data_IF_240271546584
#
_entry.id   IF_240271546584
#
_cell.length_a   1.000
_cell.length_b   1.000
_cell.length_c   1.000
_cell.angle_alpha   90.00
_cell.angle_beta   90.00
_cell.angle_gamma   90.00
#
_symmetry.space_group_name_H-M   'P 1'
#
loop_
_entity.id
_entity.type
_entity.pdbx_description
1 polymer ?
#
# COMPACT_ATOMS: atom_id res chain seq x y z
N UNK A 1 -16.06 -5.49 -14.48
CA UNK A 1 -16.26 -5.33 -13.25
C UNK A 1 -16.50 -3.69 -12.79
N UNK A 2 -17.48 -2.98 -12.11
CA UNK A 2 -17.25 -2.24 -11.44
C UNK A 2 -16.82 -1.68 -9.67
N UNK A 3 -15.48 -1.13 -10.01
CA UNK A 3 -15.03 -0.87 -8.57
C UNK A 3 -15.61 0.27 -8.05
N UNK A 4 -16.39 0.41 -7.15
CA UNK A 4 -16.83 1.05 -6.27
C UNK A 4 -15.49 1.82 -5.33
N UNK A 5 -15.06 2.80 -5.23
CA UNK A 5 -14.23 3.53 -4.36
C UNK A 5 -15.17 3.82 -3.09
N UNK A 6 -14.37 3.32 -1.69
CA UNK A 6 -15.14 3.13 -0.46
C UNK A 6 -15.33 4.75 -0.21
N UNK A 7 -14.99 5.54 -0.64
CA UNK A 7 -14.30 6.87 0.08
C UNK A 7 -14.26 8.17 -1.13
N UNK A 8 -15.32 9.07 -1.48
CA UNK A 8 -15.10 9.95 -2.54
C UNK A 8 -15.06 9.89 -4.14
N UNK A 9 -14.58 9.97 -5.22
CA UNK A 9 -15.15 10.09 -5.94
C UNK A 9 -13.93 9.71 -7.05
N UNK A 10 -12.94 9.08 -6.31
CA UNK A 10 -11.33 8.75 -7.17
C UNK A 10 -10.53 7.88 -6.25
N UNK A 11 -10.23 7.07 -6.76
CA UNK A 11 -8.59 6.70 -6.47
C UNK A 11 -7.74 6.54 -6.89
N UNK A 12 -6.23 5.77 -6.53
CA UNK A 12 -5.04 5.93 -6.90
C UNK A 12 -4.79 4.75 -7.54
N UNK A 13 -4.14 4.54 -8.60
CA UNK A 13 -3.35 3.40 -9.04
C UNK A 13 -2.25 3.65 -9.24
N UNK A 14 -1.16 2.39 -8.28
CA UNK A 14 -0.35 2.39 -8.79
C UNK A 14 0.21 1.20 -9.58
N UNK A 15 0.92 1.47 -10.77
CA UNK A 15 1.40 0.72 -11.33
C UNK A 15 2.50 -0.25 -10.87
N UNK A 16 3.09 -1.02 -11.73
CA UNK A 16 4.78 -1.72 -11.11
C UNK A 16 5.35 -0.78 -10.75
N UNK A 17 6.37 -1.07 -9.55
CA UNK A 17 7.11 -0.18 -9.17
C UNK A 17 7.14 1.24 -9.18
N UNK A 18 5.71 1.69 -8.74
CA UNK A 18 5.22 2.70 -8.62
C UNK A 18 5.01 3.17 -7.11
N UNK A 19 4.96 4.53 -7.05
CA UNK A 19 4.82 4.51 -5.84
C UNK A 19 4.35 6.43 -5.60
N UNK A 20 3.45 6.24 -4.79
CA UNK A 20 2.99 7.78 -3.78
C UNK A 20 3.78 8.35 -2.84
N UNK A 21 3.85 9.39 -2.61
CA UNK A 21 4.88 9.92 -1.49
C UNK A 21 4.01 11.24 -1.01
N UNK A 22 3.78 11.57 0.34
CA UNK A 22 2.82 12.78 1.06
C UNK A 22 3.74 12.71 2.12
N UNK A 23 4.44 14.61 2.01
CA UNK A 23 5.07 15.03 3.34
C UNK A 23 3.52 15.24 4.22
N UNK A 24 3.62 15.04 5.67
CA UNK A 24 2.71 15.54 6.71
C UNK A 24 3.45 16.36 8.21
N UNK A 25 3.24 16.96 8.02
CA UNK A 25 3.47 17.95 9.58
C UNK A 25 2.86 17.17 10.95
N UNK A 26 4.00 16.66 11.68
CA UNK A 26 3.85 15.73 12.55
C UNK A 26 4.72 16.04 13.94
N UNK A 27 4.69 15.60 14.98
CA UNK A 27 5.46 16.12 16.37
C UNK A 27 6.15 14.66 16.63
N UNK A 28 7.56 15.13 16.93
CA UNK A 28 8.37 14.08 16.85
C UNK A 28 8.40 13.59 18.39
N UNK A 29 8.38 12.32 18.50
CA UNK A 29 8.79 11.29 19.90
C UNK A 29 6.88 10.64 19.70
N UNK A 30 6.13 11.43 19.05
CA UNK A 30 4.77 10.37 19.08
C UNK A 30 4.37 9.84 18.30
N UNK A 31 3.52 8.42 18.61
CA UNK A 31 3.24 7.40 17.69
C UNK A 31 2.31 8.00 16.48
N UNK A 32 1.85 7.59 15.67
CA UNK A 32 1.15 7.50 14.50
C UNK A 32 0.22 6.51 13.79
N UNK A 33 -0.88 6.35 13.56
CA UNK A 33 -1.31 5.46 12.63
C UNK A 33 -1.74 5.57 11.27
N UNK A 34 -1.23 5.16 9.98
CA UNK A 34 -1.95 5.19 9.01
C UNK A 34 -2.67 4.61 8.72
N UNK A 35 -3.86 4.60 8.30
CA UNK A 35 -4.95 4.07 7.81
C UNK A 35 -5.54 4.23 6.64
N UNK A 36 -5.62 3.54 5.79
CA UNK A 36 -6.30 3.06 4.44
C UNK A 36 -6.73 2.05 3.86
N UNK A 37 -7.56 2.20 2.93
CA UNK A 37 -8.10 1.55 1.94
C UNK A 37 -7.67 1.01 0.32
N UNK A 38 -7.39 -0.64 0.42
CA UNK A 38 -6.56 -0.82 -0.96
C UNK A 38 -7.00 -1.46 -1.60
N UNK A 39 -7.38 -2.16 -2.93
CA UNK A 39 -7.61 -3.93 -3.48
C UNK A 39 -7.17 -3.68 -4.53
N UNK A 40 -6.90 -4.70 -5.13
CA UNK A 40 -6.35 -5.27 -6.53
C UNK A 40 -7.38 -5.73 -7.28
N UNK A 41 -6.96 -6.26 -8.78
CA UNK A 41 -7.69 -6.65 -9.38
C UNK A 41 -7.19 -8.02 -10.17
N UNK A 42 -6.07 -8.10 -9.92
CA UNK A 42 -5.35 -9.40 -10.69
C UNK A 42 -4.98 -10.70 -9.46
N UNK A 43 -4.76 -11.67 -9.86
CA UNK A 43 -5.25 -12.73 -8.80
C UNK A 43 -3.59 -13.40 -8.62
N UNK A 44 -2.68 -12.55 -8.23
CA UNK A 44 -1.54 -12.88 -7.39
C UNK A 44 -1.24 -12.85 -5.96
N UNK A 45 -0.60 -12.95 -5.19
CA UNK A 45 -0.23 -12.64 -4.00
C UNK A 45 0.78 -11.55 -4.00
N UNK A 46 0.48 -10.62 -3.71
CA UNK A 46 1.25 -9.23 -4.38
C UNK A 46 1.40 -8.03 -2.80
N UNK A 47 2.28 -7.45 -2.24
CA UNK A 47 3.20 -6.82 -1.22
C UNK A 47 2.88 -5.69 -1.56
N UNK A 48 2.17 -4.90 -0.49
CA UNK A 48 2.17 -3.08 -0.48
C UNK A 48 3.13 -3.15 0.47
N UNK A 49 4.39 -2.50 0.11
CA UNK A 49 5.30 -1.39 0.92
C UNK A 49 5.33 0.05 1.71
N UNK A 50 4.89 0.14 2.89
CA UNK A 50 4.71 1.34 3.50
C UNK A 50 5.48 1.32 4.21
N UNK A 51 6.25 3.06 3.87
CA UNK A 51 7.32 3.26 4.92
C UNK A 51 7.31 5.03 5.39
N UNK A 52 7.72 4.92 6.52
CA UNK A 52 7.81 6.47 7.16
C UNK A 52 9.47 6.54 7.40
N UNK A 53 10.47 6.99 7.04
CA UNK A 53 11.80 7.08 7.19
C UNK A 53 11.66 7.52 9.16
N UNK A 54 12.45 6.23 9.55
CA UNK A 54 13.38 5.06 9.39
C UNK A 54 12.18 3.80 8.96
N UNK A 55 11.33 3.96 9.63
CA UNK A 55 10.67 2.76 9.43
C UNK A 55 9.90 2.44 8.12
N UNK A 56 9.46 1.34 8.25
CA UNK A 56 9.07 0.52 6.90
C UNK A 56 8.26 -0.65 7.16
N UNK A 57 7.13 -1.03 6.65
CA UNK A 57 6.53 -2.59 6.54
C UNK A 57 5.98 -2.96 5.22
N UNK A 58 5.57 -4.36 5.18
CA UNK A 58 5.27 -4.47 4.08
C UNK A 58 3.75 -5.53 4.55
N UNK A 59 2.52 -5.05 3.62
CA UNK A 59 1.29 -5.63 3.92
C UNK A 59 0.98 -6.33 2.55
N UNK A 60 0.87 -7.89 3.11
CA UNK A 60 0.73 -8.80 2.78
C UNK A 60 -1.73 -8.25 1.70
N UNK A 61 -1.31 -7.85 0.45
CA UNK A 61 -3.02 -7.70 -0.10
C UNK A 61 -3.43 -9.15 -0.47
N UNK A 62 -4.83 -8.68 -0.45
CA UNK A 62 -5.47 -10.29 -1.13
C UNK A 62 -6.53 -9.70 -2.61
N UNK A 63 -6.32 -11.19 -2.95
CA UNK A 63 -7.75 -10.57 -4.14
C UNK A 63 -8.82 -10.72 -3.94
N UNK A 64 -9.53 -9.64 -3.97
CA UNK A 64 -10.81 -9.41 -3.96
C UNK A 64 -12.04 -9.53 -4.77
N UNK A 65 -12.76 -11.23 -5.35
CA UNK A 65 -13.19 -11.10 -6.45
C UNK A 65 -14.93 -10.31 -6.36
N UNK A 66 -14.69 -9.19 -6.17
CA UNK A 66 -16.22 -8.54 -5.50
C UNK A 66 -15.96 -7.24 -5.71
N UNK A 67 -17.29 -6.19 -6.44
CA UNK A 67 -17.04 -5.26 -6.40
C UNK A 67 -17.09 -3.91 -5.48
N UNK A 68 -16.97 -4.15 -4.04
CA UNK A 68 -17.10 -3.81 -2.89
C UNK A 68 -15.92 -4.76 -2.57
N UNK A 69 -14.81 -4.86 -3.17
CA UNK A 69 -13.71 -5.92 -2.81
C UNK A 69 -12.50 -4.85 -2.78
N UNK A 70 -13.00 -4.23 -1.08
CA UNK A 70 -11.94 -3.28 -0.78
C UNK A 70 -10.72 -3.60 0.62
N UNK A 71 -10.15 -4.19 0.95
CA UNK A 71 -9.69 -4.49 2.35
C UNK A 71 -8.81 -2.79 2.66
N UNK A 72 -8.94 -2.58 4.18
CA UNK A 72 -8.84 -2.06 5.24
C UNK A 72 -7.39 -2.69 5.74
N UNK A 73 -6.23 -1.66 5.71
CA UNK A 73 -5.16 -1.22 6.13
C UNK A 73 -4.68 -0.14 7.64
N UNK A 74 -4.15 -1.02 8.60
CA UNK A 74 -3.72 0.20 9.69
C UNK A 74 -2.26 0.00 10.01
N UNK A 75 -0.74 1.03 9.56
CA UNK A 75 0.50 0.46 9.97
C UNK A 75 1.12 2.05 10.55
N UNK A 76 1.45 1.52 11.89
CA UNK A 76 1.77 2.23 12.64
C UNK A 76 3.41 2.89 12.65
N UNK A 77 3.85 3.92 13.07
CA UNK A 77 5.16 4.58 13.05
C UNK A 77 5.12 5.30 14.48
N UNK A 78 6.63 5.96 14.62
CA UNK A 78 6.94 6.23 15.88
C UNK A 78 7.50 7.36 14.70
N UNK A 79 7.03 8.83 15.12
CA UNK A 79 7.71 10.27 14.57
C UNK A 79 9.09 10.18 14.89
N UNK A 80 10.54 10.27 14.01
CA UNK A 80 11.42 10.27 14.28
C UNK A 80 11.44 12.18 14.42
N UNK A 81 10.58 12.57 12.93
CA UNK A 81 11.43 13.83 12.47
C UNK A 81 9.99 14.96 12.87
N UNK A 82 10.33 16.18 12.08
CA UNK A 82 8.92 17.06 12.76
C UNK A 82 8.44 16.74 10.75
N UNK A 83 8.48 16.33 9.80
CA UNK A 83 7.63 15.83 8.84
C UNK A 83 8.23 14.31 8.37
N UNK A 84 6.80 13.58 8.74
CA UNK A 84 7.11 12.71 8.33
C UNK A 84 6.47 12.47 6.59
N UNK A 85 7.75 11.53 6.16
CA UNK A 85 7.30 11.43 4.03
C UNK A 85 6.88 9.90 4.43
N UNK A 86 5.66 10.18 4.01
CA UNK A 86 5.01 8.35 3.92
C UNK A 86 4.88 8.23 2.90
N UNK A 87 5.14 7.19 2.05
CA UNK A 87 5.20 6.17 0.78
C UNK A 87 4.46 4.98 0.97
N UNK A 88 3.47 4.96 -0.05
CA UNK A 88 3.01 3.82 -0.68
C UNK A 88 3.47 3.52 -1.57
N UNK A 89 4.14 2.01 -1.48
CA UNK A 89 4.76 1.55 -3.22
C UNK A 89 4.80 0.01 -3.28
N UNK A 90 4.15 -0.26 -5.03
CA UNK A 90 3.58 -1.35 -5.56
C UNK A 90 5.21 -1.55 -6.00
N UNK A 91 5.19 -2.66 -5.63
CA UNK A 91 6.64 -3.09 -5.46
C UNK A 91 6.74 -3.76 -7.20
N UNK A 92 5.32 -4.11 -7.54
CA UNK A 92 4.96 -5.40 -8.91
C UNK A 92 5.52 -6.85 -8.49
N UNK A 93 5.12 -7.25 -9.81
CA UNK A 93 5.11 -8.82 -9.51
C UNK A 93 6.69 -9.15 -9.46
N UNK A 94 6.86 -10.33 -8.19
CA UNK A 94 7.54 -10.76 -8.62
C UNK A 94 7.32 -11.94 -9.52
N UNK A 95 7.81 -12.20 -10.94
CA UNK A 95 7.87 -13.12 -11.69
C UNK A 95 8.62 -14.15 -11.39
N UNK A 96 8.70 -15.25 -10.48
CA UNK A 96 9.34 -15.97 -10.79
C UNK A 96 9.05 -16.83 -11.33
N UNK A 97 9.69 -16.78 -12.89
CA UNK A 97 9.81 -17.77 -14.11
C UNK A 97 10.58 -18.51 -14.23
N UNK A 98 10.49 -19.63 -12.98
CA UNK A 98 11.00 -21.00 -12.67
C UNK A 98 10.73 -21.73 -14.22
N UNK A 99 11.02 -21.33 -15.35
CA UNK A 99 10.97 -22.20 -16.29
C UNK A 99 11.35 -23.94 -16.01
N UNK A 100 10.89 -24.56 -15.53
CA UNK A 100 11.98 -26.38 -15.57
C UNK A 100 11.38 -26.93 -16.57
N UNK A 101 12.15 -27.23 -17.56
CA UNK A 101 12.25 -27.33 -19.00
C UNK A 101 12.46 -28.95 -18.34
N UNK A 102 11.55 -30.08 -18.87
CA UNK A 102 11.09 -31.11 -18.90
C UNK A 102 11.88 -31.84 -20.22
#
# INVERSE_FOLDING_TARGET
>A
MLLVVPEGAYAIRLGNEASIKQAVAVRPGMYYSLTFSATRTCAQEEKLNVSVAPDSGVLPMQTMYSSNGWDSYAWAFQATRPVAEVVIHNPGVEEEYNFVPG
#
